data_IF_059094556058
#
_entry.id   IF_059094556058
#
_cell.length_a   1.000
_cell.length_b   1.000
_cell.length_c   1.000
_cell.angle_alpha   90.00
_cell.angle_beta   90.00
_cell.angle_gamma   90.00
#
_symmetry.space_group_name_H-M   'P 1'
#
loop_
_entity.id
_entity.type
_entity.pdbx_description
1 polymer ?
#
# COMPACT_ATOMS: atom_id res chain seq x y z
N UNK A 1 -37.58 12.42 20.57
CA UNK A 1 -36.88 11.33 21.39
C UNK A 1 -35.60 12.67 22.00
N UNK A 2 -35.82 11.96 23.61
CA UNK A 2 -34.80 13.06 24.20
C UNK A 2 -33.07 12.32 23.68
N UNK A 3 -32.51 13.08 24.16
CA UNK A 3 -30.62 13.12 23.54
C UNK A 3 -30.40 11.50 23.94
N UNK A 4 -30.68 10.49 24.76
CA UNK A 4 -29.91 9.17 24.89
C UNK A 4 -30.88 8.53 23.84
N UNK A 5 -31.85 8.15 23.18
CA UNK A 5 -32.33 7.78 22.63
C UNK A 5 -32.17 8.26 21.15
N UNK A 6 -31.51 9.43 20.79
CA UNK A 6 -30.93 9.68 19.88
C UNK A 6 -29.59 9.31 19.79
N UNK A 7 -28.82 9.36 20.91
CA UNK A 7 -27.21 8.80 20.57
C UNK A 7 -27.21 7.78 20.41
N UNK A 8 -28.14 6.23 21.29
CA UNK A 8 -28.18 5.04 20.76
C UNK A 8 -28.88 4.56 19.27
N UNK A 9 -29.43 5.61 18.76
CA UNK A 9 -29.60 5.68 16.93
C UNK A 9 -28.32 5.71 16.33
N UNK A 10 -27.38 5.98 16.69
CA UNK A 10 -26.26 5.82 15.78
C UNK A 10 -25.19 4.73 15.51
N UNK A 11 -25.75 3.68 16.54
CA UNK A 11 -24.83 2.41 16.04
C UNK A 11 -26.20 1.63 15.78
N UNK A 12 -27.08 2.06 15.39
CA UNK A 12 -28.27 1.07 14.64
C UNK A 12 -27.99 0.77 13.20
N UNK A 13 -28.62 -0.15 12.64
CA UNK A 13 -28.60 -0.71 11.26
C UNK A 13 -29.25 0.01 10.49
N UNK A 14 -30.60 0.96 10.88
CA UNK A 14 -31.40 1.76 10.15
C UNK A 14 -30.86 3.14 10.12
N UNK A 15 -29.82 3.51 10.58
CA UNK A 15 -28.84 4.89 10.67
C UNK A 15 -27.95 4.52 9.80
N UNK A 16 -27.44 3.32 9.63
CA UNK A 16 -26.48 3.06 8.98
C UNK A 16 -27.13 3.21 7.18
N UNK A 17 -28.13 2.12 7.23
CA UNK A 17 -28.84 2.36 5.97
C UNK A 17 -29.28 3.80 5.44
N UNK A 18 -29.88 4.85 6.18
CA UNK A 18 -29.89 5.84 5.91
C UNK A 18 -29.01 7.17 5.75
N UNK A 19 -27.76 7.05 5.92
CA UNK A 19 -26.75 7.03 6.13
C UNK A 19 -26.25 6.67 4.44
N UNK A 20 -26.10 5.98 3.56
CA UNK A 20 -25.88 5.27 2.17
C UNK A 20 -26.99 5.72 1.84
N UNK A 21 -27.98 5.92 1.82
CA UNK A 21 -28.80 6.91 0.99
C UNK A 21 -28.47 8.54 0.59
N UNK A 22 -28.19 8.91 1.65
CA UNK A 22 -28.26 10.23 1.94
C UNK A 22 -26.73 11.11 2.74
N UNK A 23 -25.72 10.57 2.81
CA UNK A 23 -24.52 11.25 2.79
C UNK A 23 -23.63 10.54 1.71
N UNK A 24 -22.90 11.64 0.92
CA UNK A 24 -21.39 11.81 -0.03
C UNK A 24 -20.77 11.05 0.14
N UNK A 25 -20.15 9.74 -0.68
CA UNK A 25 -19.43 9.44 -0.70
C UNK A 25 -18.32 9.67 -1.71
N UNK A 26 -18.05 10.94 -2.29
CA UNK A 26 -17.33 11.35 -3.47
C UNK A 26 -15.80 10.92 -3.74
N UNK A 27 -14.90 11.42 -2.61
CA UNK A 27 -13.96 10.90 -2.65
C UNK A 27 -13.65 8.94 -2.13
N UNK A 28 -14.26 8.55 -1.85
CA UNK A 28 -14.60 7.45 -1.60
C UNK A 28 -15.20 6.59 -2.98
N UNK A 29 -15.57 6.97 -3.68
CA UNK A 29 -15.96 6.36 -4.95
C UNK A 29 -15.52 6.98 -6.16
N UNK A 30 -14.31 7.70 -6.09
CA UNK A 30 -13.04 8.03 -7.08
C UNK A 30 -12.13 6.66 -6.62
N UNK A 31 -11.99 6.37 -6.03
CA UNK A 31 -11.07 4.87 -6.00
C UNK A 31 -11.42 3.97 -6.98
N UNK A 32 -10.74 3.94 -7.60
CA UNK A 32 -11.00 3.15 -9.12
C UNK A 32 -9.53 1.61 -9.16
N UNK A 33 -8.46 1.89 -8.20
CA UNK A 33 -7.68 1.13 -8.20
C UNK A 33 -7.58 -0.34 -7.04
N UNK A 34 -7.31 -1.61 -6.98
CA UNK A 34 -6.51 -2.18 -6.29
C UNK A 34 -5.68 -2.94 -6.53
N UNK A 35 -4.42 -2.76 -5.72
CA UNK A 35 -3.60 -3.43 -5.26
C UNK A 35 -2.70 -3.97 -4.34
N UNK A 36 -2.27 -5.00 -4.58
CA UNK A 36 -1.71 -5.98 -3.42
C UNK A 36 -0.38 -6.05 -3.42
N UNK A 37 0.18 -5.86 -2.53
CA UNK A 37 1.40 -5.91 -2.06
C UNK A 37 2.27 -6.14 -0.91
N UNK A 38 3.55 -6.43 -0.72
CA UNK A 38 4.00 -6.53 0.75
C UNK A 38 4.62 -5.58 0.98
N UNK A 39 4.85 -5.02 2.42
CA UNK A 39 5.62 -3.74 2.88
C UNK A 39 5.86 -4.57 4.37
N UNK A 40 7.27 -3.88 4.59
CA UNK A 40 8.43 -3.92 5.76
C UNK A 40 8.51 -2.75 6.59
N UNK A 41 8.54 -2.87 7.96
CA UNK A 41 8.72 -1.32 8.53
C UNK A 41 10.07 -1.09 8.52
N UNK A 42 10.54 0.17 8.20
CA UNK A 42 11.46 0.75 7.52
C UNK A 42 12.66 0.22 8.82
N UNK A 43 12.65 0.06 9.69
CA UNK A 43 13.34 0.02 10.95
C UNK A 43 12.91 -1.60 11.49
N UNK A 44 12.65 -1.94 11.11
CA UNK A 44 12.36 -3.70 11.64
C UNK A 44 12.32 -4.73 10.03
N UNK A 45 13.16 -5.22 9.51
CA UNK A 45 12.77 -5.61 8.72
C UNK A 45 12.53 -7.62 8.88
N UNK A 46 11.79 -7.75 9.90
CA UNK A 46 10.67 -8.88 10.41
C UNK A 46 9.77 -8.83 10.58
N UNK A 47 9.31 -8.02 10.38
CA UNK A 47 7.99 -7.40 10.61
C UNK A 47 7.47 -6.99 8.86
N UNK A 48 6.75 -8.41 8.08
CA UNK A 48 5.85 -7.77 6.59
C UNK A 48 4.11 -8.20 6.82
N UNK A 49 4.07 -7.29 6.11
CA UNK A 49 2.35 -6.80 6.07
C UNK A 49 2.30 -6.52 4.69
N UNK A 50 1.06 -8.01 4.51
CA UNK A 50 0.49 -7.94 3.05
C UNK A 50 -0.67 -6.51 3.27
N UNK A 51 -0.42 -5.88 1.88
CA UNK A 51 -1.03 -4.39 2.16
C UNK A 51 -1.84 -4.18 1.15
N UNK A 52 -2.80 -4.12 1.06
CA UNK A 52 -4.14 -3.32 -0.01
C UNK A 52 -4.19 -2.29 0.06
N UNK A 53 -3.96 -1.47 -1.19
CA UNK A 53 -3.87 -0.60 -1.08
C UNK A 53 -5.34 -0.01 -2.62
N UNK A 54 -5.96 0.90 -2.00
CA UNK A 54 -7.22 1.49 -2.76
C UNK A 54 -6.74 2.62 -3.29
N UNK A 55 -6.37 2.67 -4.47
CA UNK A 55 -5.68 4.19 -5.42
C UNK A 55 -6.98 5.21 -5.89
N UNK A 56 -6.70 5.86 -6.24
CA UNK A 56 -6.83 7.20 -6.92
C UNK A 56 -5.84 7.55 -7.28
N UNK A 57 -5.98 7.88 -8.88
CA UNK A 57 -5.01 8.92 -9.72
C UNK A 57 -5.39 10.45 -9.37
N UNK A 58 -4.61 11.17 -8.79
CA UNK A 58 -4.40 12.52 -8.57
C UNK A 58 -4.47 13.76 -9.99
N UNK A 59 -3.31 12.84 -10.31
CA UNK A 59 -2.90 13.17 -11.53
C UNK A 59 -1.74 12.40 -12.11
N UNK A 60 -1.56 12.73 -13.73
CA UNK A 60 -0.42 11.55 -14.66
C UNK A 60 0.90 11.18 -13.22
N UNK A 61 1.16 11.77 -12.38
CA UNK A 61 2.41 11.83 -11.61
C UNK A 61 1.89 11.63 -10.26
N UNK A 62 0.89 11.80 -9.66
CA UNK A 62 0.77 11.02 -8.43
C UNK A 62 -0.58 10.34 -8.10
N UNK A 63 -0.72 9.26 -7.46
CA UNK A 63 -1.67 8.21 -6.93
C UNK A 63 -1.49 8.40 -5.73
N UNK A 64 -2.55 8.64 -4.85
CA UNK A 64 -2.99 8.75 -3.46
C UNK A 64 -3.61 7.15 -3.17
N UNK A 65 -3.54 6.30 -2.11
CA UNK A 65 -3.53 5.12 -1.92
C UNK A 65 -3.99 5.24 -0.34
N UNK A 66 -5.55 4.29 0.44
CA UNK A 66 -5.53 4.23 1.69
C UNK A 66 -5.47 3.03 1.20
N UNK A 67 -4.84 2.49 3.36
CA UNK A 67 -4.30 0.91 2.57
C UNK A 67 -4.94 0.31 3.73
N UNK A 68 -5.74 -0.62 3.42
CA UNK A 68 -5.39 -2.43 4.65
C UNK A 68 -4.84 -3.24 4.46
N UNK A 69 -5.22 -3.92 5.74
CA UNK A 69 -4.35 -5.50 6.11
C UNK A 69 -5.20 -6.42 5.38
N UNK A 70 -6.19 -6.47 4.48
CA UNK A 70 -6.68 -7.37 3.79
C UNK A 70 -7.81 -6.57 2.58
N UNK A 71 -8.51 -7.34 2.20
CA UNK A 71 -9.80 -7.03 1.10
C UNK A 71 -11.01 -7.16 1.33
N UNK A 72 -10.87 -7.92 2.39
CA UNK A 72 -12.17 -8.41 3.74
C UNK A 72 -13.34 -6.91 4.09
N UNK A 73 -14.67 -7.11 3.99
CA UNK A 73 -15.12 -5.80 4.59
C UNK A 73 -15.14 -5.14 5.67
N UNK A 74 -14.35 -5.95 6.50
CA UNK A 74 -14.10 -5.46 7.99
C UNK A 74 -12.47 -5.45 7.93
N UNK A 75 -11.89 -5.16 6.70
CA UNK A 75 -10.40 -5.30 7.05
C UNK A 75 -9.81 -3.21 7.97
N UNK A 76 -8.99 -3.72 8.56
CA UNK A 76 -8.35 -2.59 9.11
C UNK A 76 -7.61 -1.76 8.34
N UNK A 77 -8.31 -0.35 8.16
CA UNK A 77 -7.75 0.98 7.85
C UNK A 77 -6.28 0.78 8.16
N UNK A 78 -5.14 0.78 7.64
CA UNK A 78 -3.16 0.14 8.64
C UNK A 78 -2.54 1.27 8.11
N UNK A 79 -2.67 2.36 6.59
CA UNK A 79 -1.96 3.24 6.78
C UNK A 79 -2.71 4.46 4.95
N UNK A 80 -1.40 4.95 4.69
CA UNK A 80 -1.69 5.45 3.16
C UNK A 80 -0.10 5.62 2.77
N UNK A 81 -0.40 5.77 1.61
CA UNK A 81 0.58 5.71 0.53
C UNK A 81 0.28 6.83 -0.61
N UNK A 82 1.31 7.57 -0.55
CA UNK A 82 1.91 8.47 -2.00
C UNK A 82 2.62 8.17 -3.27
N UNK A 83 2.08 7.51 -4.11
CA UNK A 83 3.26 7.47 -5.14
C UNK A 83 3.62 8.64 -6.10
N UNK A 84 4.47 8.60 -6.60
CA UNK A 84 4.96 9.68 -7.36
C UNK A 84 5.95 8.87 -8.70
N UNK A 85 5.66 9.60 -9.80
CA UNK A 85 6.74 9.42 -11.20
C UNK A 85 8.15 9.42 -11.04
N UNK A 86 9.01 8.50 -11.66
CA UNK A 86 10.31 9.00 -11.19
C UNK A 86 10.59 10.70 -11.28
N UNK A 87 9.85 10.91 -12.78
CA UNK A 87 10.34 12.22 -13.23
C UNK A 87 10.00 13.45 -11.69
N UNK A 88 8.85 12.93 -10.88
CA UNK A 88 8.86 13.73 -9.96
C UNK A 88 9.80 13.29 -8.64
N UNK A 89 10.05 12.01 -8.68
CA UNK A 89 11.00 12.00 -7.82
C UNK A 89 12.77 12.25 -7.43
N UNK A 90 13.13 12.40 -9.08
CA UNK A 90 14.31 12.72 -9.26
C UNK A 90 13.89 14.96 -9.04
N UNK A 91 13.20 15.18 -8.53
CA UNK A 91 12.64 16.99 -8.59
C UNK A 91 13.07 17.06 -6.87
N UNK A 92 12.40 15.72 -5.73
CA UNK A 92 12.70 15.92 -4.20
C UNK A 92 13.61 16.26 -3.84
N UNK A 93 13.40 16.93 -2.35
CA UNK A 93 15.26 17.28 -1.96
C UNK A 93 15.42 16.12 -1.61
N UNK A 94 16.69 16.23 -1.25
CA UNK A 94 17.65 14.73 -0.56
C UNK A 94 17.19 13.97 0.26
N UNK A 95 16.87 15.28 1.41
CA UNK A 95 16.19 14.96 2.80
C UNK A 95 14.98 14.35 3.11
N UNK A 96 14.23 14.70 1.70
CA UNK A 96 13.07 14.04 1.14
C UNK A 96 12.90 12.65 1.00
N UNK A 97 13.41 12.45 -0.12
CA UNK A 97 14.03 11.04 -0.58
C UNK A 97 14.18 9.83 0.12
N UNK A 98 14.69 10.20 0.93
CA UNK A 98 14.72 8.50 2.55
C UNK A 98 13.40 9.02 3.02
N UNK A 99 12.63 8.70 2.74
CA UNK A 99 11.29 8.34 2.91
C UNK A 99 10.55 7.71 1.98
N UNK A 100 11.35 7.33 0.45
CA UNK A 100 11.03 7.04 -0.66
C UNK A 100 11.27 5.51 -0.63
N UNK A 101 10.36 4.43 -1.32
CA UNK A 101 11.17 3.44 -1.96
C UNK A 101 10.40 3.23 -3.31
N UNK A 102 11.44 2.34 -3.83
CA UNK A 102 11.00 2.33 -5.49
C UNK A 102 10.27 1.05 -5.74
N UNK A 103 9.07 1.02 -6.29
CA UNK A 103 7.98 -0.10 -6.35
C UNK A 103 8.46 -0.96 -7.92
N UNK A 104 10.02 -0.78 -8.18
CA UNK A 104 10.65 -1.67 -9.12
C UNK A 104 10.68 -3.22 -9.30
N UNK A 105 11.32 -3.57 -7.59
CA UNK A 105 11.64 -4.92 -7.24
C UNK A 105 10.01 -5.05 -7.55
N UNK A 106 9.18 -5.06 -6.64
CA UNK A 106 8.05 -5.58 -6.19
C UNK A 106 6.96 -5.89 -7.47
N UNK A 107 7.24 -5.08 -8.77
CA UNK A 107 6.10 -4.66 -9.64
C UNK A 107 6.83 -6.31 -10.81
N UNK A 108 8.62 -6.59 -10.42
CA UNK A 108 9.10 -7.02 -11.85
C UNK A 108 9.24 -8.57 -10.65
N UNK A 109 9.11 -8.36 -9.60
CA UNK A 109 9.13 -10.36 -8.76
C UNK A 109 7.96 -10.73 -9.18
N UNK A 110 6.89 -9.88 -9.07
CA UNK A 110 5.52 -10.49 -8.92
C UNK A 110 4.91 -10.36 -7.61
N UNK A 111 5.55 -9.55 -6.64
CA UNK A 111 5.37 -9.10 -4.87
C UNK A 111 4.11 -8.48 -5.06
N UNK A 112 4.08 -7.31 -6.00
CA UNK A 112 3.32 -6.39 -6.55
C UNK A 112 1.84 -7.28 -7.43
N UNK A 113 0.69 -6.84 -7.07
CA UNK A 113 -0.11 -7.27 -7.99
C UNK A 113 -1.55 -6.71 -8.03
N UNK A 114 -2.37 -6.17 -9.54
CA UNK A 114 -3.69 -6.19 -9.22
C UNK A 114 -4.18 -6.86 -8.59
N UNK A 115 -5.62 -6.74 -7.73
CA UNK A 115 -6.26 -7.32 -7.67
C UNK A 115 -7.58 -7.31 -8.23
N UNK A 116 -7.79 -8.74 -8.72
CA UNK A 116 -9.09 -8.73 -9.78
C UNK A 116 -10.21 -9.54 -9.13
N UNK A 117 -11.58 -9.28 -9.37
CA UNK A 117 -12.27 -10.14 -8.81
C UNK A 117 -12.39 -11.45 -9.40
N UNK A 118 -12.49 -12.73 -8.53
CA UNK A 118 -13.02 -13.62 -8.87
C UNK A 118 -12.72 -14.78 -9.67
N UNK A 119 -13.71 -14.35 -10.59
CA UNK A 119 -14.35 -14.31 -11.51
C UNK A 119 -13.71 -14.18 -13.06
N UNK A 120 -12.72 -13.06 -12.87
CA UNK A 120 -11.98 -12.95 -14.19
C UNK A 120 -11.03 -13.82 -14.65
N UNK A 121 -10.90 -14.29 -15.81
CA UNK A 121 -10.18 -15.46 -16.23
C UNK A 121 -8.01 -14.65 -16.08
N UNK A 122 -7.68 -15.61 -15.57
CA UNK A 122 -6.29 -14.98 -15.33
C UNK A 122 -5.48 -14.72 -16.76
N UNK A 123 -5.83 -15.26 -17.74
CA UNK A 123 -4.94 -14.73 -19.42
C UNK A 123 -5.65 -12.74 -19.29
N UNK A 124 -6.82 -12.68 -19.00
CA UNK A 124 -7.48 -11.53 -19.16
C UNK A 124 -6.79 -10.39 -17.92
N UNK A 125 -6.39 -11.34 -17.09
CA UNK A 125 -5.80 -9.88 -15.86
C UNK A 125 -4.55 -10.27 -15.93
N UNK A 126 -4.30 -10.84 -16.57
CA UNK A 126 -2.48 -10.84 -17.01
C UNK A 126 -2.36 -9.78 -18.53
N UNK A 127 -3.25 -9.39 -19.36
CA UNK A 127 -3.38 -8.80 -20.31
C UNK A 127 -3.58 -7.63 -19.45
N UNK A 128 -4.82 -6.89 -18.90
CA UNK A 128 -5.24 -6.40 -18.19
C UNK A 128 -4.01 -5.40 -17.30
N UNK A 129 -3.67 -6.19 -16.69
CA UNK A 129 -2.02 -5.99 -15.54
C UNK A 129 -1.24 -4.94 -16.20
N UNK A 130 -0.98 -4.98 -17.41
CA UNK A 130 0.73 -4.63 -18.36
C UNK A 130 0.46 -3.47 -17.84
N UNK A 131 -0.60 -2.49 -18.55
CA UNK A 131 -0.12 -1.34 -18.31
C UNK A 131 -0.03 -0.30 -17.10
N UNK A 132 -0.43 -1.30 -16.11
CA UNK A 132 -0.32 -0.81 -14.88
C UNK A 132 0.80 -1.14 -14.05
N UNK A 133 0.96 -2.30 -14.79
CA UNK A 133 2.74 -2.68 -14.32
C UNK A 133 3.83 -2.10 -14.98
N UNK A 134 4.13 -1.57 -16.27
CA UNK A 134 4.83 -0.73 -16.78
C UNK A 134 4.50 0.96 -16.30
N UNK A 135 3.79 1.13 -15.83
CA UNK A 135 3.44 2.51 -15.13
C UNK A 135 4.12 2.83 -14.08
N UNK A 136 4.10 1.58 -12.74
CA UNK A 136 4.39 1.51 -12.03
C UNK A 136 5.57 0.87 -11.62
N UNK A 137 6.18 0.62 -12.51
CA UNK A 137 7.55 -0.11 -12.55
C UNK A 137 9.05 0.65 -12.30
N UNK A 138 8.06 2.39 -12.70
CA UNK A 138 9.40 3.32 -11.96
C UNK A 138 8.14 4.53 -11.64
N UNK A 139 7.85 3.74 -10.90
CA UNK A 139 7.41 4.93 -9.65
C UNK A 139 8.02 5.04 -8.16
N UNK A 140 7.61 5.54 -7.44
CA UNK A 140 8.14 5.80 -5.77
C UNK A 140 7.15 6.28 -5.29
N UNK A 141 6.85 5.21 -3.92
CA UNK A 141 5.84 5.21 -2.48
C UNK A 141 6.29 5.91 -1.32
N UNK A 142 5.65 6.56 -1.13
CA UNK A 142 5.87 7.12 0.34
C UNK A 142 4.60 6.52 1.46
N UNK A 143 5.15 5.14 1.81
CA UNK A 143 4.05 4.53 2.71
C UNK A 143 3.91 4.92 4.11
N UNK A 144 2.83 5.08 5.30
CA UNK A 144 3.36 5.36 6.18
C UNK A 144 1.75 4.59 6.88
N UNK A 145 2.61 3.45 7.68
CA UNK A 145 0.82 2.82 8.67
C UNK A 145 0.54 3.75 9.92
N UNK A 146 -0.60 3.55 9.89
CA UNK A 146 -0.59 4.32 11.57
C UNK A 146 -0.98 3.15 12.15
N UNK A 147 -1.46 1.62 11.89
CA UNK A 147 -1.94 0.81 12.84
C UNK A 147 -1.28 -0.30 12.71
N UNK A 148 -0.04 -0.75 13.56
CA UNK A 148 0.76 -1.61 13.88
C UNK A 148 0.27 -3.31 13.80
N UNK A 149 -0.90 -3.79 13.40
CA UNK A 149 -1.52 -4.65 14.02
C UNK A 149 -1.20 -5.78 14.24
N UNK A 150 -0.12 -6.41 13.93
CA UNK A 150 0.82 -7.24 13.75
C UNK A 150 1.30 -7.41 15.16
N UNK A 151 1.43 -6.58 15.60
CA UNK A 151 1.73 -5.97 17.36
C UNK A 151 0.80 -5.67 18.09
N UNK A 152 -0.24 -5.06 17.84
CA UNK A 152 -1.14 -4.52 18.18
C UNK A 152 -2.56 -4.55 17.79
N UNK A 153 -3.28 -5.98 17.60
CA UNK A 153 -4.28 -6.24 16.51
C UNK A 153 -5.56 -5.66 17.38
N UNK A 154 -5.95 -5.07 18.05
CA UNK A 154 -7.31 -4.28 18.70
C UNK A 154 -7.24 -2.84 18.82
N UNK A 155 -6.08 -2.25 18.62
CA UNK A 155 -6.19 -0.82 18.36
C UNK A 155 -4.66 -0.19 17.65
N UNK A 156 -5.06 0.99 17.03
CA UNK A 156 -4.04 1.68 16.18
C UNK A 156 -2.98 2.18 17.05
N UNK A 157 -1.82 1.62 18.17
CA UNK A 157 -1.38 2.25 19.35
C UNK A 157 0.05 2.77 18.94
N UNK A 158 0.54 3.73 19.11
CA UNK A 158 1.94 4.30 18.95
C UNK A 158 2.06 5.42 17.81
N UNK A 159 3.24 5.91 17.63
CA UNK A 159 3.39 6.74 16.19
C UNK A 159 3.19 5.48 15.24
N UNK A 160 3.10 6.66 13.88
CA UNK A 160 3.04 5.47 12.66
C UNK A 160 4.40 5.89 12.17
N UNK A 161 4.56 4.57 11.54
CA UNK A 161 5.58 3.78 11.19
C UNK A 161 5.70 3.66 9.45
N UNK A 162 7.30 3.96 8.81
CA UNK A 162 7.48 4.61 7.67
C UNK A 162 7.90 2.84 7.39
N UNK A 163 7.42 2.88 5.90
CA UNK A 163 7.28 1.27 5.62
C UNK A 163 8.24 1.32 4.34
N UNK A 164 8.25 0.44 3.93
CA UNK A 164 9.71 0.35 2.61
C UNK A 164 8.87 -1.64 1.97
N UNK A 165 9.49 -1.33 0.36
CA UNK A 165 8.81 -2.22 -0.35
C UNK A 165 10.26 -2.80 -0.32
N UNK A 166 9.81 -4.90 -0.95
CA UNK A 166 11.58 -5.35 -0.98
C UNK A 166 12.29 -4.86 -2.40
N UNK A 167 13.46 -5.53 -2.49
CA UNK A 167 14.41 -4.80 -3.38
C UNK A 167 15.33 -6.49 -4.05
N UNK A 168 15.45 -7.26 -3.20
CA UNK A 168 15.64 -8.29 -4.01
C UNK A 168 15.06 -9.74 -3.60
N UNK A 169 15.21 -10.92 -3.82
CA UNK A 169 14.71 -12.25 -3.53
C UNK A 169 15.17 -12.26 -2.23
N UNK A 170 13.81 -13.13 -1.50
CA UNK A 170 14.46 -14.02 -0.32
C UNK A 170 14.07 -13.26 1.10
N UNK A 171 13.55 -11.14 0.68
CA UNK A 171 13.32 -10.88 1.59
C UNK A 171 11.93 -10.82 2.29
N UNK A 172 10.61 -10.92 1.60
CA UNK A 172 9.52 -11.26 1.88
C UNK A 172 9.65 -12.60 2.76
N UNK A 173 8.55 -13.54 4.03
CA UNK A 173 8.76 -14.34 4.43
C UNK A 173 7.77 -15.35 3.18
N UNK A 174 8.64 -16.75 3.55
CA UNK A 174 7.81 -17.16 2.16
C UNK A 174 7.12 -17.68 2.58
N UNK A 175 6.59 -18.20 3.93
CA UNK A 175 5.06 -18.63 4.55
C UNK A 175 4.01 -17.57 4.00
N UNK A 176 4.07 -16.13 3.74
CA UNK A 176 3.38 -15.00 3.50
C UNK A 176 3.29 -15.12 2.06
N UNK A 177 3.97 -14.98 1.53
CA UNK A 177 3.98 -15.49 -0.21
C UNK A 177 3.34 -16.08 -0.77
N UNK A 178 3.38 -17.87 0.32
CA UNK A 178 2.79 -19.26 -0.29
C UNK A 178 1.51 -18.74 0.38
N UNK A 179 0.49 -18.30 1.73
CA UNK A 179 -0.61 -18.13 1.99
C UNK A 179 -1.19 -17.18 0.83
N UNK A 180 -0.57 -16.15 0.88
CA UNK A 180 -0.93 -15.09 -1.07
C UNK A 180 -1.74 -16.16 -2.20
N UNK A 181 -0.33 -16.59 -2.55
CA UNK A 181 -1.00 -17.20 -3.45
C UNK A 181 -2.03 -18.90 -3.14
N UNK A 182 -1.84 -19.37 -2.08
CA UNK A 182 -2.97 -20.25 -2.22
C UNK A 182 -4.35 -19.79 -1.63
N UNK A 183 -4.30 -17.92 -1.10
CA UNK A 183 -5.54 -17.80 -1.36
C UNK A 183 -6.23 -17.03 -2.81
N UNK A 184 -5.30 -16.21 -3.58
CA UNK A 184 -5.46 -16.29 -4.73
C UNK A 184 -5.67 -16.82 -6.49
N UNK A 185 -4.61 -17.95 -5.70
CA UNK A 185 -4.56 -18.57 -6.80
C UNK A 185 -3.32 -18.09 -7.57
N UNK A 186 -3.28 -16.95 -7.46
CA UNK A 186 -2.13 -16.36 -8.53
C UNK A 186 -0.58 -16.90 -8.44
N UNK A 187 0.20 -16.87 -9.08
CA UNK A 187 1.64 -17.57 -9.11
C UNK A 187 2.60 -16.05 -8.96
N UNK A 188 3.10 -16.07 -8.09
CA UNK A 188 4.53 -14.98 -8.30
C UNK A 188 5.51 -15.18 -9.46
N UNK A 189 5.59 -16.94 -9.06
CA UNK A 189 6.99 -16.77 -9.73
C UNK A 189 6.34 -16.95 -11.27
N UNK A 190 5.01 -17.36 -11.92
CA UNK A 190 4.21 -17.25 -13.22
C UNK A 190 4.72 -15.86 -13.30
N UNK A 191 4.19 -14.63 -12.82
CA UNK A 191 3.63 -13.26 -13.09
C UNK A 191 5.54 -12.86 -12.87
N UNK A 192 6.36 -13.19 -12.12
CA UNK A 192 7.90 -12.57 -12.52
C UNK A 192 8.45 -13.27 -13.93
N UNK A 193 8.00 -14.38 -14.22
CA UNK A 193 8.25 -14.96 -15.60
C UNK A 193 7.63 -14.05 -17.02
N UNK A 194 6.10 -13.96 -16.78
CA UNK A 194 5.53 -13.35 -17.68
C UNK A 194 6.41 -11.56 -17.46
N UNK A 195 6.48 -11.20 -16.54
CA UNK A 195 6.97 -9.96 -16.34
C UNK A 195 8.11 -9.40 -17.22
N UNK A 196 9.34 -10.90 -16.69
CA UNK A 196 10.23 -10.16 -17.47
C UNK A 196 9.74 -10.36 -18.82
N UNK A 197 9.30 -10.49 -19.51
CA UNK A 197 9.09 -10.95 -21.63
C UNK A 197 8.60 -9.12 -21.56
N UNK A 198 8.31 -8.20 -21.07
CA UNK A 198 7.52 -7.09 -21.16
C UNK A 198 8.30 -6.07 -20.45
N UNK A 199 8.52 -6.32 -19.43
CA UNK A 199 9.25 -4.77 -18.40
C UNK A 199 10.45 -4.81 -19.23
N UNK A 200 10.59 -3.20 -19.83
CA UNK A 200 12.13 -2.83 -19.83
C UNK A 200 12.82 -2.47 -19.34
N UNK A 201 14.43 -2.98 -19.49
CA UNK A 201 15.11 -2.84 -18.90
C UNK A 201 15.70 -1.43 -18.03
N UNK A 202 15.85 -1.43 -16.81
CA UNK A 202 15.48 -0.01 -16.22
C UNK A 202 16.23 -0.17 -15.12
N UNK A 203 16.59 1.16 -14.50
CA UNK A 203 17.58 1.46 -13.59
C UNK A 203 17.04 2.48 -12.31
N UNK A 204 16.47 2.32 -11.09
CA UNK A 204 15.95 2.92 -10.38
C UNK A 204 16.75 4.15 -9.93
N UNK A 205 16.49 5.50 -9.98
CA UNK A 205 17.28 6.75 -9.68
C UNK A 205 17.44 6.60 -7.93
N UNK A 206 18.77 7.04 -7.74
CA UNK A 206 19.26 7.01 -6.42
C UNK A 206 18.09 7.58 -5.31
N UNK A 207 19.10 7.71 -4.26
CA UNK A 207 18.06 8.45 -3.12
C UNK A 207 16.85 7.32 -2.40
N UNK A 208 16.17 7.13 -3.41
CA UNK A 208 15.19 5.70 -2.96
C UNK A 208 15.73 4.21 -2.42
N UNK A 209 15.14 3.85 -1.13
CA UNK A 209 15.59 2.45 -0.86
C UNK A 209 16.68 2.64 0.36
N UNK A 210 16.87 3.49 0.77
CA UNK A 210 18.68 3.76 1.88
C UNK A 210 18.99 3.49 2.42
N UNK A 211 17.82 2.50 3.19
CA UNK A 211 18.33 0.84 4.16
C UNK A 211 19.37 0.51 3.61
N UNK A 212 19.04 -0.13 2.08
CA UNK A 212 20.04 -0.77 1.85
C UNK A 212 21.18 -0.74 1.57
N UNK A 213 21.66 0.64 1.71
CA UNK A 213 23.55 0.99 1.79
C UNK A 213 23.76 1.18 3.10
N UNK A 214 22.75 1.69 4.23
CA UNK A 214 23.20 2.32 4.79
C UNK A 214 22.97 1.74 6.54
N UNK A 215 22.61 0.22 6.47
CA UNK A 215 21.93 -0.19 7.55
C UNK A 215 21.17 -0.38 8.25
N UNK A 216 20.61 1.28 8.24
CA UNK A 216 19.84 1.96 9.54
C UNK A 216 18.35 2.56 8.69
N UNK A 217 17.83 2.26 9.09
CA UNK A 217 16.08 2.47 9.21
C UNK A 217 15.62 3.52 9.82
N UNK A 218 15.04 4.46 9.57
CA UNK A 218 14.21 5.59 9.87
C UNK A 218 12.31 4.92 10.93
N UNK A 219 12.75 5.24 11.69
CA UNK A 219 11.82 5.09 12.85
C UNK A 219 11.55 7.23 13.27
N UNK A 220 10.27 6.74 13.42
CA UNK A 220 9.13 7.93 13.86
C UNK A 220 8.93 7.90 15.41
N UNK A 221 9.37 8.78 15.90
CA UNK A 221 9.50 8.90 17.71
C UNK A 221 8.47 10.23 18.13
N UNK A 222 7.57 10.09 18.75
CA UNK A 222 7.11 11.17 19.08
C UNK A 222 7.90 12.40 20.16
N UNK A 223 7.98 13.49 20.26
CA UNK A 223 8.95 13.94 20.99
C UNK A 223 7.84 15.38 21.45
N UNK A 224 8.24 15.88 22.37
CA UNK A 224 7.18 17.09 23.02
C UNK A 224 7.90 18.20 22.07
N UNK A 225 7.02 19.30 21.94
CA UNK A 225 7.86 20.66 21.32
C UNK A 225 6.84 21.71 21.99
N UNK A 226 7.69 22.95 22.05
CA UNK A 226 6.66 23.86 22.52
C UNK A 226 5.61 24.48 21.20
N UNK A 227 4.07 24.80 21.74
CA UNK A 227 3.53 24.97 21.25
C UNK A 227 3.47 26.46 20.40
N UNK A 228 3.58 27.01 19.20
CA UNK A 228 3.71 28.00 18.59
C UNK A 228 2.31 28.66 18.96
N UNK A 229 2.47 29.36 19.36
CA UNK A 229 1.02 30.21 19.60
C UNK A 229 0.96 31.95 18.44
#
# INVERSE_FOLDING_TARGET
MDTKTKQALYHSTAYDVAGESMMTFKPINAIHQHLCGFHVYAHDHTRHVEAHHFCTHRSKDLHQCIIYDSDDANARLIGIEYLVSEKVFKTLPEEEKRYWHSHKYEVASGTLQLESKPLVPGIVDDMAEQPAMLELYQTYGKTIHTWPFDTSPELPLGPPNLMMAYTQDGQVAADKLKAREERTGVSIEAKKKLRAGYLPPYERAEGADQWENSGKGISFNAKEVEIKK
#
